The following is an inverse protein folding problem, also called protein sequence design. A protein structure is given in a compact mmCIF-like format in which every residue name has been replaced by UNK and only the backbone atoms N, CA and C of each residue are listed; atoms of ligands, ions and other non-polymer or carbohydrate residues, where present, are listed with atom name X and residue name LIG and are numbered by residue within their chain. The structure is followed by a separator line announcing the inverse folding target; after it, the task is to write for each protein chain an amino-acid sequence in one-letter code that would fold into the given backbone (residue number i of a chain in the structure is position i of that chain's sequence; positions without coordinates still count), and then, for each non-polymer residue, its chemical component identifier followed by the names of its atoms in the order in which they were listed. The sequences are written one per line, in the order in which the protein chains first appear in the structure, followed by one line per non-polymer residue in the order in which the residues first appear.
data_IF_093300636753
#
_entry.id   IF_093300636753
#
_cell.length_a   1.000
_cell.length_b   1.000
_cell.length_c   1.000
_cell.angle_alpha   90.00
_cell.angle_beta   90.00
_cell.angle_gamma   90.00
#
_symmetry.space_group_name_H-M   'P 1'
#
loop_
_entity.id
_entity.type
_entity.pdbx_description
1 polymer ?
#
# COMPACT_ATOMS: atom_id res chain seq x y z
N UNK A 1 -0.21 15.69 0.07
CA UNK A 1 -1.22 15.91 0.16
C UNK A 1 -1.37 16.26 1.60
N UNK A 2 -0.45 16.35 2.66
CA UNK A 2 -0.83 17.54 3.97
C UNK A 2 0.18 18.61 4.15
N UNK A 3 -0.24 19.80 2.66
CA UNK A 3 0.06 21.15 2.58
C UNK A 3 -0.62 21.38 3.64
N UNK A 4 -0.15 22.51 4.65
CA UNK A 4 -0.99 23.32 5.12
C UNK A 4 -2.64 24.02 4.65
N UNK A 5 -1.95 24.25 2.82
CA UNK A 5 -3.34 25.44 2.55
C UNK A 5 -4.23 24.05 1.52
N UNK A 6 -5.57 24.40 2.27
CA UNK A 6 -6.57 23.42 2.14
C UNK A 6 -6.51 23.19 0.48
N UNK A 7 -6.83 24.40 -0.32
CA UNK A 7 -6.87 24.51 -1.77
C UNK A 7 -5.59 23.87 -2.32
N UNK A 8 -4.59 23.42 -1.92
CA UNK A 8 -3.26 22.72 -2.55
C UNK A 8 -3.60 21.92 -2.56
N UNK A 9 -4.12 21.08 -1.23
CA UNK A 9 -4.67 19.32 -0.74
C UNK A 9 -5.53 19.25 -2.13
N UNK A 10 -6.61 20.01 -1.94
CA UNK A 10 -7.32 19.87 -2.69
C UNK A 10 -7.45 19.64 -4.24
N UNK A 11 -6.53 20.71 -5.09
CA UNK A 11 -6.35 20.36 -6.17
C UNK A 11 -5.69 19.31 -6.43
N UNK A 12 -4.43 18.74 -5.90
CA UNK A 12 -3.49 17.77 -5.69
C UNK A 12 -3.97 16.84 -5.80
N UNK A 13 -5.40 16.50 -5.00
CA UNK A 13 -5.51 15.05 -5.32
C UNK A 13 -6.50 14.70 -6.16
N UNK A 14 -7.48 15.98 -6.72
CA UNK A 14 -8.62 16.31 -7.88
C UNK A 14 -7.29 15.33 -8.77
N UNK A 15 -6.13 16.34 -9.54
CA UNK A 15 -5.35 15.88 -10.40
C UNK A 15 -4.94 14.42 -10.25
N UNK A 16 -4.38 14.32 -9.48
CA UNK A 16 -3.89 12.56 -8.87
C UNK A 16 -5.07 11.80 -8.87
N UNK A 17 -6.23 11.84 -8.71
CA UNK A 17 -7.27 10.91 -8.88
C UNK A 17 -7.72 10.92 -10.65
N UNK A 18 -7.70 12.06 -11.12
CA UNK A 18 -7.76 12.17 -12.56
C UNK A 18 -7.01 11.38 -13.39
N UNK A 19 -5.54 11.56 -12.90
CA UNK A 19 -4.69 10.87 -13.41
C UNK A 19 -4.47 8.90 -13.45
N UNK A 20 -5.17 8.87 -12.25
CA UNK A 20 -5.08 7.41 -11.78
C UNK A 20 -6.17 6.77 -12.77
N UNK A 21 -7.37 7.40 -12.98
CA UNK A 21 -8.62 6.86 -13.57
C UNK A 21 -8.35 6.22 -14.51
N UNK A 22 -7.57 7.65 -15.27
CA UNK A 22 -7.00 7.18 -16.81
C UNK A 22 -6.01 6.25 -16.92
N UNK A 23 -5.76 5.46 -15.79
CA UNK A 23 -4.49 4.52 -16.13
C UNK A 23 -3.38 5.06 -16.56
N UNK A 24 -3.02 6.59 -16.00
CA UNK A 24 -1.99 7.62 -16.71
C UNK A 24 -0.79 7.36 -15.53
N UNK A 25 -1.29 6.65 -14.35
CA UNK A 25 -0.07 6.87 -13.64
C UNK A 25 -0.16 5.75 -12.85
N UNK A 26 1.18 5.43 -12.13
CA UNK A 26 1.64 3.97 -11.47
C UNK A 26 0.70 4.08 -10.56
N UNK A 27 0.93 3.08 -9.68
CA UNK A 27 0.01 2.41 -8.33
C UNK A 27 0.84 3.04 -7.26
N UNK A 28 2.27 3.26 -7.60
CA UNK A 28 3.01 3.92 -6.52
C UNK A 28 2.10 5.33 -5.61
N UNK A 29 1.72 6.17 -7.15
CA UNK A 29 0.87 7.25 -6.96
C UNK A 29 -0.54 7.33 -6.38
N UNK A 30 -1.11 5.93 -6.17
CA UNK A 30 -1.98 5.61 -5.93
C UNK A 30 -1.62 5.30 -4.30
N UNK A 31 -1.00 4.73 -3.68
CA UNK A 31 -0.33 5.05 -2.18
C UNK A 31 -0.36 6.16 -1.36
N UNK A 32 -0.13 7.19 -2.24
CA UNK A 32 -0.26 8.77 -1.56
C UNK A 32 -1.95 9.00 -0.95
N UNK A 33 -2.63 8.39 -1.24
CA UNK A 33 -4.30 8.49 -0.84
C UNK A 33 -3.99 8.08 1.08
N UNK A 34 -2.92 6.78 1.48
CA UNK A 34 -2.86 6.63 2.62
C UNK A 34 -2.86 8.01 3.51
N UNK A 35 -2.16 9.18 3.07
CA UNK A 35 -1.82 10.13 3.76
C UNK A 35 -3.57 10.72 3.89
N UNK A 36 -3.99 10.80 3.11
CA UNK A 36 -5.20 11.52 3.43
C UNK A 36 -6.09 10.85 4.75
N UNK A 37 -5.54 9.76 5.24
CA UNK A 37 -5.78 9.70 7.13
C UNK A 37 -6.11 11.03 7.77
N UNK A 38 -4.74 11.53 7.91
CA UNK A 38 -4.74 12.21 8.05
C UNK A 38 -5.06 13.99 7.87
N UNK A 39 -5.68 13.70 6.95
CA UNK A 39 -6.19 15.04 6.81
C UNK A 39 -7.46 15.53 7.53
N UNK A 40 -7.14 16.95 8.25
CA UNK A 40 -8.12 17.09 9.23
C UNK A 40 -9.29 17.58 9.04
N UNK A 41 -10.09 17.55 7.80
CA UNK A 41 -11.62 17.77 6.74
C UNK A 41 -11.56 16.34 6.16
N UNK A 42 -12.82 16.37 7.47
CA UNK A 42 -13.68 15.11 7.50
C UNK A 42 -14.64 14.53 5.80
N UNK A 43 -14.69 15.77 5.22
CA UNK A 43 -15.37 15.67 3.91
C UNK A 43 -13.81 14.98 2.66
N UNK A 44 -12.73 15.62 2.96
CA UNK A 44 -11.45 15.13 2.19
C UNK A 44 -11.53 13.75 2.29
N UNK A 45 -11.23 13.03 3.62
CA UNK A 45 -11.46 12.16 3.79
C UNK A 45 -11.88 10.62 3.18
N UNK A 46 -13.26 11.28 3.34
CA UNK A 46 -14.85 10.86 2.94
C UNK A 46 -14.40 11.01 1.11
N UNK A 47 -13.96 12.16 0.35
CA UNK A 47 -13.30 12.21 -1.03
C UNK A 47 -12.60 11.10 -1.29
N UNK A 48 -11.39 11.09 -0.87
CA UNK A 48 -10.36 10.36 -1.08
C UNK A 48 -10.64 9.38 -0.95
N UNK A 49 -11.50 8.20 0.16
CA UNK A 49 -12.27 7.03 0.33
C UNK A 49 -12.87 6.79 -1.27
N UNK A 50 -13.45 8.05 -1.90
CA UNK A 50 -14.25 7.42 -2.89
C UNK A 50 -13.68 7.19 -4.06
N UNK A 51 -12.55 8.47 -4.49
CA UNK A 51 -11.35 8.35 -5.26
C UNK A 51 -11.11 6.73 -5.69
N UNK A 52 -10.78 6.69 -4.45
CA UNK A 52 -9.94 5.21 -4.11
C UNK A 52 -10.62 4.01 -4.61
N UNK A 53 -12.05 3.85 -4.08
CA UNK A 53 -13.00 3.18 -4.34
C UNK A 53 -13.34 3.28 -6.29
N UNK A 54 -13.05 4.37 -6.35
CA UNK A 54 -13.22 4.19 -8.20
C UNK A 54 -12.12 3.60 -8.45
N UNK A 55 -10.98 4.33 -8.45
CA UNK A 55 -9.95 3.84 -9.22
C UNK A 55 -9.00 1.99 -9.18
N UNK A 56 -9.70 1.47 -7.54
CA UNK A 56 -9.85 0.32 -7.79
C UNK A 56 -11.18 -0.48 -8.66
N UNK A 57 -12.17 -0.17 -8.82
CA UNK A 57 -13.13 -0.49 -9.48
C UNK A 57 -13.00 -0.32 -11.05
N UNK A 58 -12.25 0.42 -11.72
CA UNK A 58 -11.66 0.83 -13.11
C UNK A 58 -10.83 -0.08 -13.22
N UNK A 59 -9.73 -0.38 -12.32
CA UNK A 59 -8.71 -1.70 -12.71
C UNK A 59 -9.06 -2.71 -12.42
N UNK A 60 -9.64 -3.41 -11.59
CA UNK A 60 -10.38 -4.57 -11.77
C UNK A 60 -11.80 -4.98 -12.91
N UNK A 61 -12.02 -3.84 -13.07
CA UNK A 61 -13.07 -4.17 -14.94
C UNK A 61 -12.14 -4.28 -16.07
N UNK A 62 -11.28 -2.79 -16.02
CA UNK A 62 -10.49 -2.91 -17.09
C UNK A 62 -9.38 -4.92 -17.32
N UNK A 63 -8.63 -5.02 -15.86
CA UNK A 63 -8.35 -6.25 -16.56
C UNK A 63 -9.21 -7.52 -16.24
N UNK A 64 -10.72 -7.31 -15.85
CA UNK A 64 -11.74 -8.56 -16.53
C UNK A 64 -12.21 -7.94 -18.25
N UNK A 65 -11.71 -7.14 -18.46
CA UNK A 65 -12.52 -6.87 -20.18
C UNK A 65 -11.15 -7.09 -21.17
N UNK A 66 -9.81 -7.18 -20.58
CA UNK A 66 -8.79 -6.86 -20.94
C UNK A 66 -7.81 -8.78 -20.46
N UNK A 67 -8.06 -9.69 -20.55
CA UNK A 67 -7.20 -10.71 -20.59
C UNK A 67 -6.17 -11.09 -20.74
N UNK A 68 -5.95 -11.12 -22.14
CA UNK A 68 -4.71 -10.51 -22.51
C UNK A 68 -3.46 -9.47 -22.16
N UNK A 69 -4.01 -8.35 -21.29
CA UNK A 69 -2.87 -7.34 -20.32
C UNK A 69 -2.16 -8.07 -19.39
N UNK A 70 -1.79 -9.28 -19.47
CA UNK A 70 -1.27 -10.37 -18.49
C UNK A 70 0.17 -9.84 -17.71
N UNK A 71 0.87 -8.80 -19.34
CA UNK A 71 1.90 -8.09 -19.08
C UNK A 71 1.86 -6.94 -18.53
N UNK A 72 0.85 -6.19 -18.39
CA UNK A 72 0.49 -5.13 -17.22
C UNK A 72 -0.12 -5.47 -15.92
N UNK A 73 -0.55 -6.87 -15.59
CA UNK A 73 -1.00 -7.13 -14.40
C UNK A 73 -0.29 -6.77 -13.17
N UNK A 74 0.83 -6.60 -12.86
CA UNK A 74 1.79 -5.90 -11.93
C UNK A 74 1.23 -4.66 -11.94
N UNK A 75 1.08 -3.49 -12.59
CA UNK A 75 1.30 -2.21 -12.71
C UNK A 75 -0.70 -1.81 -12.81
N UNK A 76 -1.40 -3.04 -12.99
CA UNK A 76 -2.88 -2.98 -12.92
C UNK A 76 -3.64 -3.14 -11.81
N UNK A 77 -3.17 -4.08 -11.46
CA UNK A 77 -3.92 -5.45 -10.16
C UNK A 77 -3.65 -4.12 -8.74
N UNK A 78 -4.82 -4.26 -8.46
CA UNK A 78 -4.90 -2.65 -7.46
C UNK A 78 -3.96 -2.96 -6.00
N UNK A 79 -4.17 -4.32 -5.50
CA UNK A 79 -3.11 -5.20 -4.89
C UNK A 79 -2.01 -4.86 -4.37
N UNK A 80 -1.07 -4.34 -5.33
CA UNK A 80 0.39 -4.06 -5.58
C UNK A 80 0.08 -2.72 -5.16
N UNK A 81 -0.90 -1.67 -4.75
CA UNK A 81 -0.28 -0.88 -4.07
C UNK A 81 0.00 -0.98 -2.95
N UNK A 82 0.21 -2.07 -1.94
CA UNK A 82 0.21 -2.54 -0.47
C UNK A 82 2.01 -2.18 -0.63
N UNK A 83 2.82 -3.04 -1.48
CA UNK A 83 4.22 -2.51 -1.30
C UNK A 83 4.63 -1.06 -1.22
N UNK A 84 3.79 -0.16 -1.90
CA UNK A 84 3.99 1.15 -2.16
C UNK A 84 3.58 1.80 -1.20
N UNK A 85 2.89 1.96 -0.41
CA UNK A 85 1.90 2.33 0.77
C UNK A 85 2.88 1.93 1.90
N UNK A 86 3.32 1.00 2.12
CA UNK A 86 4.06 0.35 3.33
C UNK A 86 5.81 1.06 3.11
N UNK A 87 6.13 1.07 2.11
CA UNK A 87 7.82 2.20 2.05
C UNK A 87 7.33 3.25 1.72
N UNK A 88 6.33 3.98 1.55
CA UNK A 88 5.68 5.56 1.52
C UNK A 88 5.88 5.95 3.06
N UNK A 89 4.99 4.98 3.87
CA UNK A 89 5.04 5.31 5.27
C UNK A 89 6.02 4.95 6.12
N UNK A 90 6.54 4.03 6.02
CA UNK A 90 8.23 4.17 6.42
C UNK A 90 9.09 5.10 6.21
N UNK A 91 8.88 5.94 5.19
CA UNK A 91 9.34 7.25 4.74
C UNK A 91 8.79 8.51 5.45
N UNK A 92 7.49 8.45 5.83
CA UNK A 92 6.83 9.42 6.55
C UNK A 92 7.37 10.46 7.52
N UNK A 93 8.39 11.61 7.08
CA UNK A 93 8.75 12.39 8.34
C UNK A 93 8.05 12.35 9.57
N UNK A 94 7.08 12.47 9.64
CA UNK A 94 6.30 12.44 10.84
C UNK A 94 6.60 10.94 11.97
N UNK A 95 6.88 9.97 10.90
CA UNK A 95 7.46 8.19 11.84
C UNK A 95 8.45 8.37 12.11
N UNK A 96 8.88 9.22 13.05
CA UNK A 96 10.81 9.57 13.41
C UNK A 96 11.33 8.03 14.49
N UNK A 97 10.21 7.42 14.90
CA UNK A 97 10.55 6.49 16.46
C UNK A 97 9.77 5.03 15.88
N UNK A 98 10.28 3.98 15.52
CA UNK A 98 9.85 2.77 14.81
C UNK A 98 8.89 2.17 16.43
N UNK A 99 9.55 2.62 17.60
CA UNK A 99 8.68 1.59 18.69
C UNK A 99 7.61 3.21 19.98
N UNK A 100 7.40 4.21 18.75
CA UNK A 100 6.33 5.76 19.31
C UNK A 100 5.17 5.09 19.23
N UNK A 101 4.42 4.82 20.56
CA UNK A 101 2.79 4.25 20.08
C UNK A 101 2.00 5.37 19.50
N UNK A 102 2.15 6.52 19.26
CA UNK A 102 1.48 7.53 18.87
C UNK A 102 1.95 7.66 17.69
N UNK A 103 3.24 7.81 16.92
CA UNK A 103 3.22 7.24 15.46
C UNK A 103 2.48 6.67 15.09
N UNK A 104 2.83 5.02 15.75
CA UNK A 104 2.57 3.55 15.13
C UNK A 104 1.09 3.74 15.05
N UNK A 105 0.14 4.35 15.54
CA UNK A 105 -1.22 5.09 15.95
C UNK A 105 -1.66 5.41 14.65
N UNK A 106 -0.77 6.44 14.13
CA UNK A 106 -1.32 7.48 12.84
C UNK A 106 -0.70 6.52 11.60
N UNK A 107 0.14 5.43 11.46
CA UNK A 107 0.66 4.09 10.91
C UNK A 107 -0.42 3.51 10.40
N UNK A 108 -0.66 3.39 11.74
CA UNK A 108 -2.25 2.16 11.72
C UNK A 108 -3.50 2.31 10.68
N UNK A 109 -3.57 3.85 11.16
CA UNK A 109 -4.91 4.67 10.92
C UNK A 109 -4.39 5.21 9.19
N UNK A 110 -3.37 5.27 8.76
CA UNK A 110 -3.04 5.45 6.93
C UNK A 110 -3.48 3.87 6.37
N UNK A 111 -2.85 3.19 7.12
CA UNK A 111 -2.90 1.65 6.27
C UNK A 111 -4.25 1.18 6.15
N UNK A 112 -5.07 1.31 7.32
CA UNK A 112 -6.06 0.64 7.41
C UNK A 112 -7.00 1.36 6.80
N UNK A 113 -7.12 3.12 6.29
CA UNK A 113 -7.58 3.51 5.29
C UNK A 113 -8.11 3.01 3.73
N UNK A 114 -6.40 2.61 3.89
CA UNK A 114 -6.25 2.08 2.40
C UNK A 114 -6.63 0.69 2.25
N UNK A 115 -6.72 -0.05 3.59
CA UNK A 115 -6.53 -1.48 3.27
C UNK A 115 -8.20 -1.99 3.57
N UNK A 116 -8.91 -1.17 4.32
CA UNK A 116 -10.40 -1.24 4.57
C UNK A 116 -11.14 -1.07 2.86
N UNK A 117 -10.49 -0.82 1.89
CA UNK A 117 -11.24 -0.37 0.71
C UNK A 117 -10.95 -1.65 -0.17
N UNK A 118 -9.46 -1.47 -0.27
CA UNK A 118 -8.84 -2.97 -0.66
C UNK A 118 -9.26 -4.35 -0.38
N UNK A 119 -9.29 -4.18 0.65
CA UNK A 119 -10.39 -5.70 1.27
C UNK A 119 -11.74 -5.93 1.25
N UNK A 120 -12.52 -4.68 0.82
CA UNK A 120 -13.90 -4.81 0.62
C UNK A 120 -14.89 -6.05 -0.04
N UNK A 121 -13.81 -6.37 -0.88
CA UNK A 121 -14.06 -7.90 -1.83
C UNK A 121 -12.75 -9.10 -2.03
N UNK A 122 -12.86 -10.09 -1.23
CA UNK A 122 -12.08 -10.93 -1.68
C UNK A 122 -11.78 -11.45 -2.91
N UNK A 123 -11.49 -11.25 -4.12
CA UNK A 123 -11.84 -11.81 -5.29
C UNK A 123 -10.37 -12.15 -5.47
N UNK A 124 -10.44 -13.78 -6.04
CA UNK A 124 -9.31 -14.42 -6.22
C UNK A 124 -8.25 -14.75 -5.20
N UNK A 125 -8.51 -14.37 -3.88
CA UNK A 125 -7.61 -14.57 -2.83
C UNK A 125 -6.84 -13.19 -2.77
N UNK A 126 -7.41 -12.16 -2.60
CA UNK A 126 -6.80 -10.49 -2.93
C UNK A 126 -6.54 -10.78 -1.73
N UNK A 127 -7.20 -11.18 -0.61
CA UNK A 127 -6.35 -10.72 1.21
C UNK A 127 -5.41 -11.51 1.17
N UNK A 128 -5.38 -12.85 0.76
CA UNK A 128 -3.79 -13.90 1.28
C UNK A 128 -3.22 -13.26 0.06
N UNK A 129 -3.03 -12.51 -1.04
CA UNK A 129 -2.41 -12.10 -1.53
C UNK A 129 -0.97 -10.95 -1.21
N UNK A 130 -2.32 -9.78 -0.11
CA UNK A 130 -1.91 -8.66 -0.07
C UNK A 130 -0.63 -8.79 1.46
N UNK A 131 -1.48 -10.15 2.26
CA UNK A 131 -0.60 -10.75 3.33
C UNK A 131 0.42 -10.75 3.10
N UNK A 132 0.67 -11.83 1.37
CA UNK A 132 1.91 -12.36 1.24
C UNK A 132 2.59 -11.51 0.31
N UNK A 133 2.32 -10.35 0.25
CA UNK A 133 3.28 -9.16 0.06
C UNK A 133 4.02 -8.44 1.54
N UNK A 134 3.11 -8.17 1.86
CA UNK A 134 3.85 -7.60 3.49
C UNK A 134 4.60 -8.62 4.11
N UNK A 135 4.32 -9.63 3.48
CA UNK A 135 5.18 -10.92 4.31
C UNK A 135 6.34 -11.03 3.31
N UNK A 136 6.69 -10.94 2.65
CA UNK A 136 7.99 -10.97 1.83
C UNK A 136 8.26 -9.53 1.67
N UNK A 137 7.97 -8.74 2.00
CA UNK A 137 8.78 -6.93 2.25
C UNK A 137 9.56 -7.40 3.39
N UNK A 138 9.43 -8.24 4.64
CA UNK A 138 9.75 -8.67 5.49
C UNK A 138 11.36 -9.66 5.64
N UNK A 139 11.34 -10.22 4.12
CA UNK A 139 12.60 -10.69 3.63
C UNK A 139 13.56 -9.60 2.77
N UNK A 140 13.05 -8.95 2.42
CA UNK A 140 14.22 -7.67 1.99
C UNK A 140 14.53 -6.42 2.30
N UNK A 141 15.14 -5.59 1.84
CA UNK A 141 15.67 -4.86 2.18
C UNK A 141 15.41 -3.40 1.88
N UNK A 142 15.06 -2.09 2.49
CA UNK A 142 14.58 -0.77 1.96
C UNK A 142 15.85 -0.66 0.77
N UNK A 143 15.47 -0.60 -0.26
CA UNK A 143 16.06 0.01 -1.66
C UNK A 143 16.76 0.79 -1.55
N UNK A 144 16.40 2.24 -1.12
CA UNK A 144 16.90 3.61 -1.08
C UNK A 144 17.74 3.95 0.03
N UNK A 145 18.02 2.58 1.28
CA UNK A 145 18.73 2.87 1.96
C UNK A 145 18.87 1.36 2.32
N UNK A 146 19.64 0.55 2.21
CA UNK A 146 19.87 -1.09 2.16
C UNK A 146 20.81 -1.48 3.68
N UNK A 147 21.80 -0.43 3.81
CA UNK A 147 22.79 -0.45 4.83
C UNK A 147 22.08 0.38 6.30
N UNK A 148 21.15 0.85 6.21
CA UNK A 148 20.70 1.83 7.36
C UNK A 148 19.87 1.02 8.23
N UNK A 149 20.51 0.12 9.12
CA UNK A 149 19.42 -0.24 10.31
C UNK A 149 18.25 0.27 10.68
N UNK A 150 18.43 1.34 10.81
CA UNK A 150 16.98 2.00 11.26
C UNK A 150 15.90 2.33 10.33
N UNK A 151 16.12 2.98 8.99
CA UNK A 151 15.20 3.16 7.81
C UNK A 151 14.69 1.01 7.38
N UNK A 152 15.51 0.14 7.58
CA UNK A 152 14.99 -1.19 7.68
C UNK A 152 14.07 -1.34 8.75
N UNK A 153 14.53 -1.37 9.84
CA UNK A 153 13.25 -1.67 11.53
C UNK A 153 12.24 -1.09 11.33
N UNK A 154 12.52 0.54 10.69
CA UNK A 154 11.13 1.09 10.06
C UNK A 154 10.28 0.14 9.44
N UNK A 155 10.77 0.09 8.19
CA UNK A 155 10.51 -0.85 7.01
C UNK A 155 9.28 -2.18 7.56
N UNK A 156 10.35 -2.69 8.64
CA UNK A 156 9.78 -4.20 9.10
C UNK A 156 8.52 -3.53 10.47
N UNK A 157 8.60 -3.01 10.69
CA UNK A 157 7.51 -1.53 11.90
C UNK A 157 6.72 -1.96 10.83
N UNK A 158 6.26 -0.89 10.06
CA UNK A 158 5.23 -1.05 9.03
C UNK A 158 4.92 -2.25 8.67
N UNK A 159 5.37 -2.73 8.18
CA UNK A 159 5.01 -4.47 7.51
C UNK A 159 3.97 -5.31 8.80
N UNK A 160 4.40 -5.29 9.89
CA UNK A 160 3.73 -5.80 11.11
C UNK A 160 2.58 -4.91 11.39
N UNK A 161 2.61 -3.83 11.34
CA UNK A 161 1.09 -3.10 11.51
C UNK A 161 0.54 -4.03 10.14
N UNK A 162 0.79 -3.28 9.22
CA UNK A 162 -0.10 -3.87 8.21
C UNK A 162 -0.27 -5.20 8.15
N UNK A 163 0.11 -6.23 8.57
CA UNK A 163 -0.38 -7.13 8.65
C UNK A 163 -1.26 -7.12 10.24
N UNK A 164 -1.12 -6.59 11.19
CA UNK A 164 -1.71 -6.83 12.25
C UNK A 164 -3.49 -6.43 11.86
N UNK A 165 -3.45 -5.40 10.49
CA UNK A 165 -4.36 -4.93 10.01
C UNK A 165 -5.29 -5.56 9.02
N UNK A 166 -4.59 -6.17 8.08
CA UNK A 166 -4.91 -7.71 7.35
C UNK A 166 -5.42 -8.87 8.55
N UNK A 167 -4.62 -9.30 8.98
CA UNK A 167 -5.13 -10.14 9.76
C UNK A 167 -6.41 -9.98 10.74
N UNK A 168 -6.31 -8.67 11.51
CA UNK A 168 -7.91 -8.20 12.33
C UNK A 168 -9.11 -7.63 10.98
N UNK A 169 -8.70 -7.86 10.19
CA UNK A 169 -10.10 -7.50 9.05
C UNK A 169 -10.85 -8.70 8.37
N UNK A 170 -9.86 -9.73 8.26
CA UNK A 170 -10.24 -10.95 7.61
C UNK A 170 -9.48 -12.08 7.50
N UNK A 171 -10.39 -13.31 8.05
CA UNK A 171 -9.83 -14.86 8.47
C UNK A 171 -9.16 -14.85 6.72
N UNK A 172 -10.08 -14.77 5.78
CA UNK A 172 -9.52 -15.51 4.53
C UNK A 172 -8.10 -15.27 4.16
N UNK A 173 -7.53 -14.14 4.46
CA UNK A 173 -5.95 -13.83 4.66
C UNK A 173 -5.11 -14.92 5.16
N UNK A 174 -5.49 -15.65 5.81
CA UNK A 174 -4.81 -17.12 6.09
C UNK A 174 -5.19 -18.28 4.76
N UNK A 175 -6.17 -18.31 4.03
CA UNK A 175 -5.50 -18.79 2.72
C UNK A 175 -4.49 -18.96 2.15
N UNK A 176 -4.14 -20.27 0.96
CA UNK A 176 -2.85 -19.89 0.00
C UNK A 176 -3.05 -18.60 -0.71
N UNK A 177 -1.88 -17.54 -0.97
CA UNK A 177 -1.68 -17.06 -2.22
C UNK A 177 -1.71 -17.46 -3.48
N UNK A 178 -2.65 -17.21 -4.33
CA UNK A 178 -3.67 -17.30 -6.05
C UNK A 178 -1.58 -17.24 -6.36
N UNK A 179 -0.54 -16.34 -6.48
CA UNK A 179 0.49 -16.23 -7.06
C UNK A 179 1.56 -16.07 -5.83
N UNK A 180 3.09 -15.81 -6.23
CA UNK A 180 3.99 -15.34 -5.48
C UNK A 180 3.98 -14.02 -5.81
N UNK A 181 4.06 -13.03 -5.29
CA UNK A 181 4.27 -11.29 -5.53
C UNK A 181 5.48 -11.09 -5.89
N UNK A 182 5.92 -10.20 -7.02
CA UNK A 182 6.71 -9.12 -7.37
C UNK A 182 6.75 -8.20 -6.63
N UNK A 183 7.78 -8.28 -5.58
CA UNK A 183 8.24 -6.98 -5.47
C UNK A 183 8.93 -6.13 -6.30
N UNK A 184 8.88 -4.18 -6.17
CA UNK A 184 9.60 -3.59 -6.71
C UNK A 184 10.86 -3.67 -6.29
N UNK A 185 11.89 -3.91 -7.49
CA UNK A 185 13.10 -3.66 -7.41
C UNK A 185 13.49 -2.15 -6.94
N UNK A 186 12.65 -1.39 -7.13
CA UNK A 186 12.80 0.42 -7.08
C UNK A 186 13.04 0.44 -5.31
N UNK A 187 12.09 -0.13 -4.57
CA UNK A 187 12.04 0.01 -3.46
C UNK A 187 12.42 -0.84 -2.48
N UNK A 188 12.64 -2.53 -2.69
CA UNK A 188 13.02 -2.94 -2.09
C UNK A 188 14.07 -4.15 -2.60
N UNK A 189 14.78 -4.80 -2.18
CA UNK A 189 16.17 -5.83 -2.20
C UNK A 189 15.49 -6.94 -3.35
N UNK A 190 16.45 -7.51 -3.52
CA UNK A 190 15.64 -9.25 -4.10
C UNK A 190 15.79 -9.70 -2.33
N UNK A 191 15.34 -10.80 -2.34
CA UNK A 191 14.66 -11.64 -0.77
C UNK A 191 16.05 -11.77 -0.36
N UNK A 192 16.53 -11.45 1.06
CA UNK A 192 17.86 -12.56 1.35
C UNK A 192 17.63 -13.93 1.55
N UNK A 193 18.30 -15.02 0.78
CA UNK A 193 18.15 -16.27 1.10
C UNK A 193 18.04 -16.45 2.19
N UNK A 194 17.84 -17.18 3.01
CA UNK A 194 17.25 -17.92 4.03
C UNK A 194 18.35 -19.03 3.80
N UNK A 195 19.22 -18.52 4.67
CA UNK A 195 20.53 -19.84 4.84
C UNK A 195 20.09 -20.88 5.60
N UNK A 196 18.69 -21.65 5.37
CA UNK A 196 18.48 -23.34 5.76
C UNK A 196 19.50 -23.57 6.76
N UNK A 197 20.08 -23.29 8.10
CA UNK A 197 20.43 -24.19 8.67
C UNK A 197 20.01 -25.49 8.63
N UNK A 198 20.98 -26.53 7.65
CA UNK A 198 20.27 -27.79 8.34
C UNK A 198 21.40 -28.42 9.18
#
# INVERSE_FOLDING_TARGET
MQDECYQVRQIFAQKLHKALVKLLLPLEYMAIFALCAKDPVKERRAHARQCLLKNISIRREYIKQNPMATEKLLSLLPEYVVPYMIHLLAHDPDFTRSQDVDQLRDIKECLWFMLEVLMTKNENNSHAFMKKMAENIKLTRDAQSPDESKTNEKLYTVCDVALCVINSKSALCNADSPKDPVLPMKFFTQPEKVISLT
#
